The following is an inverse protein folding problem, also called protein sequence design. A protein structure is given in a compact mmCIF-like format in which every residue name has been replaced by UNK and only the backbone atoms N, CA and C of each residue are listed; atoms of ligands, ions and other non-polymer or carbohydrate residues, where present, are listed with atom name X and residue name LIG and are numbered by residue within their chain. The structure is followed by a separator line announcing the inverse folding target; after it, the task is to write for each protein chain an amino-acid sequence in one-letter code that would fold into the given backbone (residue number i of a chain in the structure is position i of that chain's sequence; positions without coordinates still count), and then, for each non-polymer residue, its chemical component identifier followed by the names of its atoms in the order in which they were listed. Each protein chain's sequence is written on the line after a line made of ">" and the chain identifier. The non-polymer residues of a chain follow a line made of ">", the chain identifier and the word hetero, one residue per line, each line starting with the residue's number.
data_IF_399743532948
#
_entry.id   IF_399743532948
#
_cell.length_a   1.000
_cell.length_b   1.000
_cell.length_c   1.000
_cell.angle_alpha   90.00
_cell.angle_beta   90.00
_cell.angle_gamma   90.00
#
_symmetry.space_group_name_H-M   'P 1'
#
loop_
_entity.id
_entity.type
_entity.pdbx_description
1 polymer ?
#
# COMPACT_ATOMS: atom_id res chain seq x y z
N UNK A 1 -55.24 -31.97 -13.58
CA UNK A 1 -55.39 -30.65 -14.23
C UNK A 1 -54.99 -29.69 -13.57
N UNK A 2 -55.61 -29.34 -12.53
CA UNK A 2 -55.72 -28.07 -11.46
C UNK A 2 -53.93 -28.09 -10.92
N UNK A 3 -53.45 -29.22 -10.34
CA UNK A 3 -52.10 -28.85 -9.92
C UNK A 3 -50.94 -28.55 -10.66
N UNK A 4 -51.46 -29.18 -12.06
CA UNK A 4 -50.66 -28.76 -13.65
C UNK A 4 -50.76 -27.50 -13.92
N UNK A 5 -51.63 -27.09 -13.68
CA UNK A 5 -51.92 -25.39 -13.90
C UNK A 5 -51.38 -24.42 -13.05
N UNK A 6 -51.52 -24.62 -11.62
CA UNK A 6 -51.03 -23.98 -9.94
C UNK A 6 -49.43 -23.95 -10.48
N UNK A 7 -48.71 -24.72 -10.37
CA UNK A 7 -47.22 -25.43 -10.92
C UNK A 7 -46.83 -24.66 -12.12
N UNK A 8 -47.47 -24.20 -13.58
CA UNK A 8 -47.45 -23.91 -14.62
C UNK A 8 -48.03 -22.48 -14.25
N UNK A 9 -48.34 -21.62 -13.42
CA UNK A 9 -48.96 -20.13 -13.01
C UNK A 9 -47.38 -19.90 -12.04
N UNK A 10 -47.03 -20.81 -11.08
CA UNK A 10 -46.05 -20.60 -10.20
C UNK A 10 -44.66 -19.92 -11.36
N UNK A 11 -44.42 -21.31 -12.22
CA UNK A 11 -43.56 -21.29 -12.92
C UNK A 11 -43.51 -19.65 -13.57
N UNK A 12 -44.38 -19.66 -13.77
CA UNK A 12 -44.79 -18.27 -14.99
C UNK A 12 -44.50 -17.25 -13.96
N UNK A 13 -44.72 -16.94 -12.88
CA UNK A 13 -44.42 -16.00 -12.02
C UNK A 13 -42.95 -15.69 -11.55
N UNK A 14 -42.26 -17.00 -11.29
CA UNK A 14 -41.06 -16.92 -10.88
C UNK A 14 -40.32 -16.71 -12.15
N UNK A 15 -40.97 -17.03 -13.02
CA UNK A 15 -40.05 -16.97 -14.12
C UNK A 15 -39.50 -15.22 -14.58
N UNK A 16 -41.15 -14.81 -14.45
CA UNK A 16 -40.98 -13.07 -14.04
C UNK A 16 -40.30 -12.12 -13.57
N UNK A 17 -40.60 -12.73 -12.20
CA UNK A 17 -39.64 -11.96 -11.21
C UNK A 17 -38.54 -12.43 -10.98
N UNK A 18 -37.74 -13.47 -11.85
CA UNK A 18 -36.31 -13.74 -12.22
C UNK A 18 -35.72 -12.72 -13.84
N UNK A 19 -36.90 -12.63 -14.21
CA UNK A 19 -36.54 -11.98 -15.67
C UNK A 19 -36.29 -10.16 -15.16
N UNK A 20 -37.13 -9.69 -14.12
CA UNK A 20 -37.77 -8.81 -13.61
C UNK A 20 -36.38 -7.86 -12.90
N UNK A 21 -35.78 -9.45 -11.83
CA UNK A 21 -34.83 -9.16 -11.16
C UNK A 21 -33.13 -9.27 -11.88
N UNK A 22 -33.34 -10.09 -13.00
CA UNK A 22 -31.89 -10.36 -14.36
C UNK A 22 -31.90 -8.59 -14.97
N UNK A 23 -33.21 -7.98 -15.13
CA UNK A 23 -32.80 -7.03 -16.27
C UNK A 23 -32.44 -5.87 -15.32
N UNK A 24 -32.80 -5.75 -13.86
CA UNK A 24 -32.05 -5.08 -13.20
C UNK A 24 -30.63 -5.03 -12.77
N UNK A 25 -29.64 -4.06 -13.58
CA UNK A 25 -28.23 -4.04 -12.97
C UNK A 25 -28.33 -3.42 -11.64
N UNK A 26 -26.76 -4.30 -10.95
CA UNK A 26 -26.89 -3.91 -9.51
C UNK A 26 -26.98 -2.20 -9.38
N UNK A 27 -26.32 -1.41 -10.26
CA UNK A 27 -26.72 -0.31 -10.07
C UNK A 27 -27.98 0.51 -9.73
N UNK A 28 -28.81 -0.41 -10.41
CA UNK A 28 -30.29 0.19 -10.43
C UNK A 28 -30.76 -0.33 -9.53
N UNK A 29 -30.37 -1.63 -9.11
CA UNK A 29 -31.15 -1.48 -7.39
C UNK A 29 -30.16 -0.62 -6.20
N UNK A 30 -29.08 -0.39 -6.54
CA UNK A 30 -28.08 0.55 -5.58
C UNK A 30 -29.22 1.97 -5.87
N UNK A 31 -29.65 2.47 -7.16
CA UNK A 31 -30.60 3.84 -6.77
C UNK A 31 -32.04 3.34 -6.49
N UNK A 32 -32.50 2.68 -6.66
CA UNK A 32 -33.84 2.22 -5.83
C UNK A 32 -34.17 2.51 -4.46
N UNK A 33 -32.92 1.38 -4.13
CA UNK A 33 -32.55 1.42 -2.33
C UNK A 33 -32.34 2.90 -2.35
N UNK A 34 -31.68 3.68 -2.83
CA UNK A 34 -31.79 5.46 -2.28
C UNK A 34 -32.71 6.16 -2.82
N UNK A 35 -33.67 6.12 -3.72
CA UNK A 35 -35.28 6.50 -3.50
C UNK A 35 -36.02 6.32 -2.61
N UNK A 36 -36.04 4.83 -1.97
CA UNK A 36 -36.95 3.97 -0.92
C UNK A 36 -36.15 4.63 0.39
N UNK A 37 -34.49 4.79 0.45
CA UNK A 37 -34.39 5.56 1.60
C UNK A 37 -34.84 7.20 1.89
N UNK A 38 -34.59 7.69 0.57
CA UNK A 38 -35.16 9.51 0.37
C UNK A 38 -36.60 9.84 0.65
N UNK A 39 -37.33 8.90 0.21
CA UNK A 39 -38.89 8.87 0.05
C UNK A 39 -39.49 9.38 -0.87
N UNK A 40 -38.53 9.32 -2.44
CA UNK A 40 -38.58 9.38 -3.60
C UNK A 40 -39.20 8.77 -4.46
N UNK A 41 -40.63 9.35 -5.11
CA UNK A 41 -41.35 8.16 -5.61
C UNK A 41 -39.96 7.33 -6.88
N UNK A 42 -40.52 6.15 -7.14
CA UNK A 42 -39.63 5.23 -8.02
C UNK A 42 -39.76 5.58 -9.36
N UNK A 43 -38.62 5.95 -10.26
CA UNK A 43 -38.96 6.34 -11.44
C UNK A 43 -39.09 5.54 -12.42
N UNK A 44 -40.71 5.97 -12.90
CA UNK A 44 -40.88 5.29 -14.17
C UNK A 44 -40.69 6.56 -14.94
N UNK A 45 -39.71 5.72 -16.04
CA UNK A 45 -39.08 6.27 -17.41
C UNK A 45 -38.54 7.70 -17.12
N UNK A 46 -38.45 8.11 -15.74
CA UNK A 46 -38.18 9.06 -15.87
C UNK A 46 -36.42 9.56 -16.36
N UNK A 47 -36.49 11.07 -16.77
CA UNK A 47 -35.23 11.82 -17.45
C UNK A 47 -34.00 11.51 -16.01
N UNK A 48 -32.82 11.38 -16.10
CA UNK A 48 -31.71 10.70 -15.46
C UNK A 48 -31.01 11.78 -14.80
N UNK A 49 -31.14 12.89 -15.39
CA UNK A 49 -31.01 13.99 -15.27
C UNK A 49 -31.51 14.44 -13.90
N UNK A 50 -33.00 14.72 -14.33
CA UNK A 50 -33.82 15.23 -13.28
C UNK A 50 -34.27 14.39 -12.13
N UNK A 51 -33.76 12.98 -11.93
CA UNK A 51 -33.84 11.92 -10.68
C UNK A 51 -32.90 12.44 -9.82
N UNK A 52 -31.68 13.10 -10.31
CA UNK A 52 -29.99 13.36 -9.49
C UNK A 52 -30.58 14.32 -9.09
N UNK A 53 -31.49 15.72 -9.86
CA UNK A 53 -31.53 16.68 -9.27
C UNK A 53 -32.48 16.62 -8.13
N UNK A 54 -33.48 15.91 -8.31
CA UNK A 54 -34.25 15.24 -6.85
C UNK A 54 -33.67 15.22 -5.63
N UNK A 55 -32.73 14.04 -6.12
CA UNK A 55 -31.64 13.14 -5.04
C UNK A 55 -31.38 14.09 -4.38
N UNK A 56 -30.32 15.18 -5.23
CA UNK A 56 -29.46 15.87 -4.42
C UNK A 56 -30.23 17.13 -3.84
N UNK A 57 -31.76 17.78 -4.45
CA UNK A 57 -32.35 18.63 -3.52
C UNK A 57 -32.85 18.07 -2.29
N UNK A 58 -33.60 16.61 -1.91
CA UNK A 58 -33.79 15.83 -0.82
C UNK A 58 -33.01 16.04 0.54
N UNK A 59 -31.38 15.53 -0.32
CA UNK A 59 -30.43 15.50 0.47
C UNK A 59 -29.76 16.41 1.08
N UNK A 60 -29.77 17.63 0.21
CA UNK A 60 -29.53 19.45 0.64
C UNK A 60 -30.42 19.52 2.06
N UNK A 61 -31.78 19.34 1.54
CA UNK A 61 -33.09 19.47 3.09
C UNK A 61 -32.92 18.52 4.24
N UNK A 62 -31.97 17.94 4.41
CA UNK A 62 -31.98 16.80 5.20
C UNK A 62 -30.67 17.45 5.75
N UNK A 63 -29.91 17.62 5.23
CA UNK A 63 -28.69 18.22 5.65
C UNK A 63 -29.10 19.61 6.13
N UNK A 64 -29.76 20.15 6.36
CA UNK A 64 -30.00 21.62 6.78
C UNK A 64 -30.75 21.27 8.08
N UNK A 65 -31.30 20.33 8.32
CA UNK A 65 -32.44 19.44 9.35
C UNK A 65 -31.09 18.83 10.49
N UNK A 66 -29.91 18.66 9.54
CA UNK A 66 -29.03 18.04 10.67
C UNK A 66 -28.31 19.28 11.70
N UNK A 67 -28.23 18.86 12.95
CA UNK A 67 -27.39 19.95 13.79
C UNK A 67 -25.73 19.73 13.10
N UNK A 68 -25.46 21.07 13.13
CA UNK A 68 -24.45 22.24 12.78
C UNK A 68 -22.83 21.20 12.32
N UNK A 69 -23.06 20.77 11.43
CA UNK A 69 -21.23 19.85 11.47
C UNK A 69 -21.60 18.31 11.09
N UNK A 70 -22.68 17.50 10.86
CA UNK A 70 -22.75 16.54 10.89
C UNK A 70 -22.34 15.85 9.48
N UNK A 71 -21.73 16.47 8.35
CA UNK A 71 -21.01 16.24 7.23
C UNK A 71 -19.90 16.79 6.66
N UNK A 72 -18.88 16.68 7.30
CA UNK A 72 -18.20 16.99 6.93
C UNK A 72 -18.03 17.88 5.29
N UNK A 73 -16.84 18.49 5.00
CA UNK A 73 -16.34 19.19 4.15
C UNK A 73 -16.09 18.14 2.84
N UNK A 74 -16.15 17.84 1.92
CA UNK A 74 -15.43 17.15 0.76
C UNK A 74 -13.68 17.78 0.51
N UNK A 75 -13.17 16.32 0.41
CA UNK A 75 -11.78 16.54 -0.04
C UNK A 75 -11.03 16.99 -1.03
N UNK A 76 -12.44 17.02 -1.97
CA UNK A 76 -11.82 17.09 -3.76
C UNK A 76 -13.34 18.56 -3.64
N UNK A 77 -13.13 19.54 -3.58
CA UNK A 77 -13.18 20.82 -3.67
C UNK A 77 -13.47 21.86 -5.38
N UNK A 78 -12.86 21.26 -6.37
CA UNK A 78 -12.83 21.82 -7.80
C UNK A 78 -13.43 20.55 -8.40
N UNK A 79 -14.29 20.98 -9.51
CA UNK A 79 -14.80 19.93 -10.49
C UNK A 79 -13.16 19.59 -11.58
N UNK A 80 -13.56 18.26 -12.05
CA UNK A 80 -12.57 18.03 -12.78
C UNK A 80 -12.95 18.21 -13.92
N UNK A 81 -11.71 18.10 -15.13
CA UNK A 81 -11.69 18.35 -16.71
C UNK A 81 -11.82 17.08 -17.24
N UNK A 82 -11.84 17.12 -18.24
CA UNK A 82 -11.79 15.80 -18.88
C UNK A 82 -10.33 15.03 -18.81
N UNK A 83 -9.62 15.92 -19.23
CA UNK A 83 -8.23 15.22 -19.11
C UNK A 83 -7.74 15.02 -17.89
N UNK A 84 -8.42 15.64 -16.50
CA UNK A 84 -8.09 15.00 -15.01
C UNK A 84 -8.75 13.91 -14.84
N UNK A 85 -9.92 13.95 -15.20
CA UNK A 85 -10.76 12.48 -15.13
C UNK A 85 -9.86 11.46 -15.65
N UNK A 86 -9.40 11.62 -16.83
CA UNK A 86 -8.27 10.17 -17.21
C UNK A 86 -7.30 10.02 -16.70
N UNK A 87 -6.41 11.09 -15.75
CA UNK A 87 -5.35 11.16 -15.07
C UNK A 87 -5.54 10.11 -13.83
N UNK A 88 -7.22 10.99 -12.99
CA UNK A 88 -7.60 10.59 -12.11
C UNK A 88 -7.68 8.87 -11.76
N UNK A 89 -8.36 8.42 -13.20
CA UNK A 89 -8.73 6.66 -13.45
C UNK A 89 -7.47 5.93 -13.54
N UNK A 90 -6.43 6.42 -14.28
CA UNK A 90 -5.18 5.81 -14.33
C UNK A 90 -4.47 6.02 -13.00
N UNK A 91 -4.03 6.82 -12.35
CA UNK A 91 -3.48 6.54 -11.27
C UNK A 91 -4.45 5.72 -10.24
N UNK A 92 -5.75 6.00 -10.16
CA UNK A 92 -6.92 4.61 -9.05
C UNK A 92 -6.48 3.24 -9.96
N UNK A 93 -6.06 3.04 -11.10
CA UNK A 93 -5.88 1.95 -11.44
C UNK A 93 -4.17 1.98 -11.13
N UNK A 94 -3.27 2.34 -11.38
CA UNK A 94 -2.21 1.96 -10.51
C UNK A 94 -1.71 1.25 -9.04
N UNK A 95 -2.59 2.43 -8.25
CA UNK A 95 -2.77 2.50 -6.84
C UNK A 95 -3.64 0.84 -6.87
N UNK A 96 -4.76 0.81 -7.44
CA UNK A 96 -5.80 -0.91 -7.27
C UNK A 96 -4.56 -1.59 -7.73
N UNK A 97 -3.93 -1.71 -8.27
CA UNK A 97 -3.36 -2.87 -9.07
C UNK A 97 -2.04 -3.48 -7.94
N UNK A 98 -1.55 -2.04 -7.64
CA UNK A 98 -0.23 -2.08 -6.30
C UNK A 98 -0.48 -2.48 -4.97
N UNK A 99 -2.14 -2.10 -4.31
CA UNK A 99 -2.75 -2.72 -3.04
C UNK A 99 -3.62 -4.12 -3.63
N UNK A 100 -3.72 -4.57 -4.74
CA UNK A 100 -4.14 -5.94 -4.77
C UNK A 100 -2.80 -6.64 -4.42
N UNK A 101 -2.00 -6.12 -4.85
CA UNK A 101 -0.67 -7.30 -4.87
C UNK A 101 0.09 -7.24 -3.40
N UNK A 102 -0.24 -6.38 -3.20
CA UNK A 102 -0.07 -6.12 -1.51
C UNK A 102 -0.83 -6.75 -0.31
N UNK A 103 -2.21 -6.60 -0.68
CA UNK A 103 -3.23 -7.63 -0.26
C UNK A 103 -3.21 -8.49 -0.06
N UNK A 104 -2.70 -9.61 -1.83
CA UNK A 104 -2.68 -10.57 -1.91
C UNK A 104 -1.52 -11.11 -1.04
N UNK A 105 -0.32 -10.43 -0.87
CA UNK A 105 1.14 -10.53 0.16
C UNK A 105 0.92 -11.17 1.61
N UNK A 106 -0.27 -10.14 1.82
CA UNK A 106 -0.85 -10.31 3.45
C UNK A 106 -1.75 -11.52 3.60
N UNK A 107 -2.33 -11.26 2.72
CA UNK A 107 -3.17 -12.50 2.76
C UNK A 107 -2.60 -14.16 2.78
N UNK A 108 -1.22 -14.25 2.04
CA UNK A 108 -0.34 -15.54 1.69
C UNK A 108 0.35 -15.56 3.39
N UNK A 109 1.02 -14.26 3.49
CA UNK A 109 1.74 -14.31 4.79
C UNK A 109 0.84 -14.67 5.99
N UNK A 110 -0.70 -14.52 6.20
CA UNK A 110 -1.25 -14.79 7.32
C UNK A 110 -1.60 -16.47 6.93
N UNK A 111 -1.78 -17.01 5.92
CA UNK A 111 -2.10 -18.46 5.82
C UNK A 111 -0.81 -18.89 5.72
N UNK A 112 0.47 -18.60 5.50
CA UNK A 112 1.87 -19.62 5.91
C UNK A 112 1.80 -19.25 7.09
N UNK A 113 1.14 -17.83 8.25
CA UNK A 113 1.69 -17.78 9.82
C UNK A 113 0.92 -19.03 9.97
N UNK A 114 -0.77 -19.53 9.70
CA UNK A 114 -1.30 -19.92 10.26
C UNK A 114 -1.12 -21.31 10.13
N UNK A 115 -0.52 -21.71 8.74
CA UNK A 115 0.21 -23.25 8.66
C UNK A 115 1.35 -23.75 9.56
N UNK A 116 2.16 -22.52 9.80
CA UNK A 116 3.55 -22.45 10.56
C UNK A 116 3.06 -23.13 12.35
N UNK A 117 1.93 -22.71 12.73
CA UNK A 117 1.34 -23.16 14.33
C UNK A 117 1.07 -25.39 13.73
N UNK A 118 1.03 -25.29 12.64
CA UNK A 118 0.97 -26.86 12.88
C UNK A 118 2.33 -28.05 12.45
N UNK A 119 3.46 -27.27 13.48
CA UNK A 119 4.67 -27.64 13.10
C UNK A 119 5.32 -28.38 13.94
N UNK A 120 4.19 -27.30 15.48
CA UNK A 120 4.45 -28.25 16.62
C UNK A 120 3.27 -29.59 17.07
N UNK A 121 3.70 -30.02 17.78
CA UNK A 121 2.86 -31.41 18.16
C UNK A 121 1.41 -31.03 18.81
N UNK A 122 1.67 -30.41 19.91
CA UNK A 122 0.38 -29.88 20.03
C UNK A 122 -0.38 -28.85 19.78
N UNK A 123 0.00 -28.63 18.48
CA UNK A 123 -0.93 -27.58 17.37
C UNK A 123 -1.72 -28.62 16.32
N UNK A 124 -0.87 -29.52 16.28
CA UNK A 124 -1.37 -30.80 14.68
C UNK A 124 -2.42 -31.53 15.85
N UNK A 125 -2.70 -31.66 16.86
CA UNK A 125 -4.18 -32.23 17.42
C UNK A 125 -5.11 -31.15 17.51
N UNK A 126 -4.61 -29.71 16.94
CA UNK A 126 -5.97 -29.06 17.33
C UNK A 126 -6.22 -28.20 15.95
N UNK A 127 -5.49 -28.74 14.78
CA UNK A 127 -6.25 -28.37 13.06
C UNK A 127 -7.01 -28.17 13.28
N UNK A 128 -7.93 -28.97 13.47
CA UNK A 128 -9.61 -29.04 12.90
C UNK A 128 -10.20 -27.43 13.68
N UNK A 129 -9.66 -27.50 15.19
CA UNK A 129 -10.05 -26.23 15.40
C UNK A 129 -9.78 -25.23 14.82
N UNK A 130 -8.70 -24.90 14.60
CA UNK A 130 -7.77 -23.57 13.90
C UNK A 130 -8.37 -23.45 12.74
N UNK A 131 -8.76 -24.47 12.10
CA UNK A 131 -9.35 -24.32 10.32
C UNK A 131 -10.88 -23.71 10.19
N UNK A 132 -11.62 -24.19 11.38
CA UNK A 132 -12.66 -24.26 11.89
C UNK A 132 -12.73 -22.49 11.89
N UNK A 133 -11.88 -22.21 12.92
CA UNK A 133 -12.11 -20.36 13.13
C UNK A 133 -11.12 -19.77 11.63
N UNK A 134 -10.50 -20.46 10.97
CA UNK A 134 -9.63 -19.29 10.38
C UNK A 134 -10.45 -19.11 9.31
N UNK A 135 -10.76 -20.41 8.30
CA UNK A 135 -11.36 -20.72 6.89
C UNK A 135 -12.22 -19.43 6.66
N UNK A 136 -13.21 -19.41 7.72
CA UNK A 136 -14.23 -18.37 7.03
C UNK A 136 -14.25 -17.06 7.39
N UNK A 137 -12.80 -16.44 7.83
CA UNK A 137 -12.11 -15.37 8.03
C UNK A 137 -11.50 -15.01 6.31
N UNK A 138 -10.58 -16.24 6.12
CA UNK A 138 -9.77 -16.28 4.73
C UNK A 138 -10.56 -15.86 3.89
N UNK A 139 -11.79 -16.74 3.18
CA UNK A 139 -13.01 -16.59 2.80
C UNK A 139 -13.40 -15.25 2.33
N UNK A 140 -13.48 -14.14 3.97
CA UNK A 140 -14.07 -13.38 3.36
C UNK A 140 -13.01 -12.23 3.18
N UNK A 141 -11.63 -12.51 3.15
CA UNK A 141 -10.61 -11.98 2.43
C UNK A 141 -10.37 -11.55 1.41
N UNK A 142 -10.84 -10.51 0.58
CA UNK A 142 -10.64 -10.21 -1.19
C UNK A 142 -8.92 -9.49 -1.46
N UNK A 143 -8.21 -9.76 -2.56
CA UNK A 143 -7.35 -9.18 -2.80
C UNK A 143 -7.88 -8.05 -3.27
N UNK A 144 -9.12 -7.83 -3.91
CA UNK A 144 -8.89 -6.26 -5.06
C UNK A 144 -9.22 -5.32 -3.59
N UNK A 145 -9.02 -4.23 -4.80
CA UNK A 145 -9.35 -2.96 -3.99
C UNK A 145 -10.60 -2.71 -4.07
N UNK A 146 -11.03 -2.05 -2.75
CA UNK A 146 -12.46 -1.93 -2.25
C UNK A 146 -12.63 -0.01 -2.85
N UNK A 147 -11.24 0.58 -2.94
CA UNK A 147 -11.12 1.99 -3.40
C UNK A 147 -11.37 2.10 -4.86
N UNK A 148 -12.36 3.15 -4.81
CA UNK A 148 -12.64 3.58 -6.17
C UNK A 148 -12.63 5.34 -6.02
N UNK A 149 -12.75 5.52 -7.37
CA UNK A 149 -13.25 6.55 -7.87
C UNK A 149 -14.33 7.55 -7.28
N UNK A 150 -15.53 6.90 -7.31
CA UNK A 150 -16.45 7.30 -6.97
C UNK A 150 -16.03 7.27 -4.91
N UNK A 151 -15.79 6.53 -4.16
CA UNK A 151 -15.33 6.89 -2.50
C UNK A 151 -14.52 7.98 -2.93
N UNK A 152 -13.69 8.81 -3.72
CA UNK A 152 -12.68 9.55 -3.49
C UNK A 152 -13.22 10.76 -3.54
N UNK A 153 -14.54 11.11 -4.34
CA UNK A 153 -15.78 12.25 -4.80
C UNK A 153 -16.53 12.14 -3.10
N UNK A 154 -16.88 10.61 -2.63
CA UNK A 154 -17.56 10.93 -1.33
C UNK A 154 -16.72 11.40 -0.06
N UNK A 155 -15.29 11.28 -0.61
CA UNK A 155 -14.36 11.58 1.34
C UNK A 155 -14.50 13.08 1.78
N UNK A 156 -14.15 12.40 3.12
CA UNK A 156 -14.85 14.19 3.54
C UNK A 156 -12.91 14.18 4.29
N UNK A 157 -12.77 15.71 4.55
CA UNK A 157 -11.76 16.32 5.19
C UNK A 157 -11.44 15.26 6.42
N UNK A 158 -12.20 14.52 6.77
CA UNK A 158 -11.77 13.89 8.07
C UNK A 158 -10.78 12.70 7.66
N UNK A 159 -10.95 11.81 6.57
CA UNK A 159 -10.11 11.12 5.56
C UNK A 159 -8.85 11.63 5.84
N UNK A 160 -8.64 12.76 5.96
CA UNK A 160 -6.96 13.66 6.07
C UNK A 160 -6.30 13.52 7.29
N UNK A 161 -7.38 13.17 8.45
CA UNK A 161 -6.55 13.12 9.74
C UNK A 161 -6.26 11.81 9.87
N UNK A 162 -5.28 11.52 9.42
CA UNK A 162 -4.64 9.98 10.11
C UNK A 162 -3.82 9.75 11.29
N UNK A 163 -5.13 9.67 12.49
CA UNK A 163 -4.75 8.96 13.69
C UNK A 163 -3.79 8.15 13.82
N UNK A 164 -2.64 8.06 13.71
CA UNK A 164 -1.47 6.86 14.15
C UNK A 164 -2.33 5.97 15.19
N UNK A 165 -2.20 4.60 14.44
CA UNK A 165 -2.94 3.34 14.89
C UNK A 165 -2.04 3.17 16.56
N UNK A 166 -0.62 3.51 16.67
CA UNK A 166 0.04 3.45 17.56
C UNK A 166 -0.55 4.24 18.43
N UNK A 167 -1.10 5.31 18.49
CA UNK A 167 -1.19 6.36 19.37
C UNK A 167 -1.94 5.94 20.52
N UNK A 168 -1.58 6.57 22.30
CA UNK A 168 -1.89 6.47 23.37
C UNK A 168 -3.74 6.19 23.25
N UNK A 169 -4.39 7.19 22.49
CA UNK A 169 -5.85 7.01 22.69
C UNK A 169 -6.23 5.88 21.50
N UNK A 170 -5.42 5.78 21.20
CA UNK A 170 -5.96 4.10 20.22
C UNK A 170 -5.94 3.17 20.68
N UNK A 171 -4.99 2.95 21.90
CA UNK A 171 -4.32 1.87 22.76
C UNK A 171 -5.19 2.08 24.49
N UNK A 172 -5.48 2.80 24.38
CA UNK A 172 -5.86 3.04 25.85
C UNK A 172 -7.10 1.96 25.83
N UNK A 173 -8.10 1.82 25.41
CA UNK A 173 -9.03 0.26 25.76
C UNK A 173 -8.53 -0.67 24.97
N UNK A 174 -7.42 -1.03 24.66
CA UNK A 174 -7.42 -2.22 24.09
C UNK A 174 -6.28 -2.72 25.13
N UNK A 175 -6.64 -2.73 26.36
CA UNK A 175 -6.19 -3.86 26.96
C UNK A 175 -6.51 -5.27 26.99
N UNK A 176 -5.55 -6.23 26.29
CA UNK A 176 -5.79 -7.57 26.18
C UNK A 176 -5.43 -8.45 26.67
N UNK A 177 -5.75 -9.77 26.90
CA UNK A 177 -4.61 -11.21 28.02
C UNK A 177 -3.22 -10.94 26.95
N UNK A 178 -2.76 -10.49 26.42
CA UNK A 178 -1.51 -10.23 25.26
C UNK A 178 -0.75 -8.74 25.87
N UNK A 179 -1.74 -7.88 25.70
CA UNK A 179 -1.53 -6.28 25.85
C UNK A 179 -1.74 -5.50 26.76
N UNK A 180 -1.43 -6.09 28.03
CA UNK A 180 -2.42 -5.73 29.42
C UNK A 180 -1.46 -4.37 30.01
N UNK A 181 -0.38 -3.62 29.51
CA UNK A 181 0.11 -2.45 30.09
C UNK A 181 0.04 -1.40 29.28
N UNK A 182 -0.53 -0.21 29.00
CA UNK A 182 -0.43 1.13 28.35
C UNK A 182 1.17 1.17 28.89
N UNK A 183 2.16 1.77 28.12
CA UNK A 183 3.15 2.62 27.99
C UNK A 183 2.95 4.10 27.96
N UNK A 184 3.38 4.82 29.20
CA UNK A 184 2.70 6.33 29.63
C UNK A 184 4.07 7.11 28.53
N UNK A 185 3.95 8.58 28.54
CA UNK A 185 4.79 9.49 27.94
C UNK A 185 6.19 8.89 27.70
N UNK A 186 7.35 8.14 27.24
CA UNK A 186 8.49 7.82 27.36
C UNK A 186 9.19 8.78 27.08
N UNK A 187 9.89 9.53 27.98
CA UNK A 187 10.93 10.70 27.56
C UNK A 187 11.85 10.23 26.31
N UNK A 188 12.12 11.26 25.70
CA UNK A 188 13.34 11.43 24.37
C UNK A 188 14.46 10.66 25.39
N UNK A 189 14.78 9.69 24.47
CA UNK A 189 15.82 8.85 24.81
C UNK A 189 17.27 9.25 23.91
N UNK A 190 16.86 10.21 23.13
CA UNK A 190 18.17 10.87 22.53
C UNK A 190 18.15 10.09 21.54
N UNK A 191 19.69 9.74 20.97
CA UNK A 191 20.27 9.01 19.43
C UNK A 191 19.71 9.51 18.01
N UNK A 192 19.33 11.26 18.13
CA UNK A 192 18.75 11.02 16.57
C UNK A 192 20.43 12.05 16.09
N UNK A 193 20.41 10.98 14.90
CA UNK A 193 21.56 11.14 14.35
C UNK A 193 21.90 12.51 13.32
N UNK A 194 20.41 13.40 13.97
CA UNK A 194 20.89 15.42 13.76
C UNK A 194 21.15 15.74 15.54
N UNK A 195 21.36 14.93 16.22
CA UNK A 195 21.61 15.79 17.41
C UNK A 195 22.81 15.37 17.70
N UNK A 196 23.31 14.36 17.45
CA UNK A 196 25.01 13.62 17.44
C UNK A 196 25.55 14.67 16.46
N UNK A 197 26.82 15.26 17.17
CA UNK A 197 28.23 16.21 16.48
C UNK A 197 28.70 14.99 15.74
N UNK A 198 28.99 14.80 14.98
CA UNK A 198 29.85 13.96 13.70
C UNK A 198 31.10 14.08 14.38
N UNK A 199 31.81 13.01 14.74
CA UNK A 199 33.14 12.82 15.44
C UNK A 199 34.07 12.91 15.00
N UNK A 200 34.90 13.74 15.39
CA UNK A 200 35.92 14.75 14.64
C UNK A 200 37.10 13.91 13.90
N UNK A 201 36.75 14.05 12.64
CA UNK A 201 37.61 13.30 11.55
C UNK A 201 39.07 12.69 12.02
N UNK A 202 39.34 11.51 12.96
CA UNK A 202 40.17 10.60 13.30
C UNK A 202 41.58 10.82 12.22
N UNK A 203 41.37 10.83 10.74
CA UNK A 203 42.74 11.23 10.20
C UNK A 203 42.38 12.08 9.69
N UNK A 204 44.17 12.53 9.62
CA UNK A 204 44.10 14.05 8.96
C UNK A 204 43.88 13.87 7.56
N UNK A 205 42.94 14.69 6.86
CA UNK A 205 42.84 15.04 5.01
C UNK A 205 44.00 14.64 4.54
N UNK A 206 44.40 13.33 3.67
CA UNK A 206 45.06 13.09 2.59
C UNK A 206 45.35 14.35 1.93
N UNK A 207 46.85 14.37 1.85
CA UNK A 207 47.45 15.48 1.71
C UNK A 207 48.31 15.40 0.23
N UNK A 208 48.02 15.30 -1.43
CA UNK A 208 48.82 15.16 -1.98
C UNK A 208 50.29 15.20 -1.91
N UNK A 209 51.16 14.07 -2.22
CA UNK A 209 52.95 14.26 -1.87
C UNK A 209 52.80 15.24 -2.98
N UNK A 210 53.76 16.72 -2.66
CA UNK A 210 54.51 17.45 -3.59
C UNK A 210 55.47 16.81 -4.83
N UNK A 211 54.69 17.21 -5.97
CA UNK A 211 55.69 16.12 -7.22
C UNK A 211 57.02 17.33 -7.21
N UNK A 212 58.19 16.97 -6.62
CA UNK A 212 59.57 17.68 -7.02
C UNK A 212 60.18 18.60 -6.59
N UNK A 213 61.49 17.49 -5.96
CA UNK A 213 62.54 18.47 -6.21
C UNK A 213 63.57 18.18 -5.34
N UNK A 214 65.07 17.97 -5.25
CA UNK A 214 66.39 18.46 -5.19
C UNK A 214 66.55 18.68 -3.81
N UNK A 215 68.03 17.71 -3.68
CA UNK A 215 68.85 17.93 -2.61
C UNK A 215 69.10 16.71 -1.43
N UNK A 216 69.68 15.78 -1.34
CA UNK A 216 71.17 15.64 -1.46
C UNK A 216 71.26 15.04 -0.30
N UNK A 217 72.22 13.26 -0.82
CA UNK A 217 72.58 12.87 -0.31
C UNK A 217 73.74 12.38 -0.90
N UNK A 218 74.82 12.53 -0.11
CA UNK A 218 76.64 12.34 -0.38
C UNK A 218 76.97 10.80 -0.33
N UNK A 219 77.43 10.27 -1.07
CA UNK A 219 78.71 9.20 -1.06
C UNK A 219 78.38 7.81 -0.94
N UNK A 220 79.04 7.13 -1.61
CA UNK A 220 79.53 5.89 -1.39
C UNK A 220 79.31 4.46 -2.90
N UNK A 221 80.33 4.83 -3.57
CA UNK A 221 80.77 3.49 -4.14
C UNK A 221 80.68 2.26 -4.76
N UNK A 222 80.81 2.44 -5.86
CA UNK A 222 81.11 0.94 -6.80
C UNK A 222 80.19 0.60 -7.71
N UNK A 223 80.70 0.11 -9.42
CA UNK A 223 80.86 -1.25 -9.67
C UNK A 223 79.45 -1.66 -10.71
N UNK A 224 79.75 -1.52 -11.98
CA UNK A 224 79.53 -2.59 -12.74
C UNK A 224 77.68 -2.50 -12.78
N UNK A 225 77.32 -2.64 -13.99
CA UNK A 225 77.97 -3.46 -15.36
C UNK A 225 77.13 -4.04 -16.45
N UNK A 226 76.95 -3.89 -17.73
CA UNK A 226 75.88 -4.49 -18.34
C UNK A 226 74.36 -4.67 -18.01
N UNK A 227 73.58 -4.64 -19.22
CA UNK A 227 73.80 -4.81 -20.73
C UNK A 227 72.83 -6.74 -20.73
N UNK A 228 71.97 -6.63 -21.41
CA UNK A 228 71.55 -7.89 -22.26
C UNK A 228 70.27 -8.70 -22.04
N UNK A 229 69.46 -8.76 -21.91
CA UNK A 229 68.69 -9.99 -22.82
C UNK A 229 68.62 -11.04 -22.48
N UNK A 230 67.17 -11.43 -22.38
CA UNK A 230 66.86 -13.22 -22.77
C UNK A 230 66.00 -13.92 -21.94
N UNK A 231 64.94 -14.43 -22.45
CA UNK A 231 64.58 -16.02 -21.43
C UNK A 231 63.00 -15.04 -21.03
N UNK A 232 62.56 -15.82 -21.76
CA UNK A 232 61.84 -17.27 -22.08
C UNK A 232 61.70 -18.34 -21.46
N UNK A 233 60.21 -18.36 -21.18
CA UNK A 233 59.71 -19.78 -20.44
C UNK A 233 60.27 -20.61 -19.00
N UNK A 234 59.19 -21.11 -18.41
CA UNK A 234 58.72 -22.11 -17.48
C UNK A 234 58.17 -22.57 -16.73
N UNK A 235 57.03 -22.78 -16.57
CA UNK A 235 56.24 -23.27 -15.60
C UNK A 235 54.30 -22.93 -15.42
N UNK A 236 53.57 -23.46 -16.36
CA UNK A 236 53.06 -24.64 -16.45
C UNK A 236 52.02 -24.96 -15.80
N UNK A 237 50.85 -25.56 -16.04
CA UNK A 237 49.69 -25.86 -15.56
C UNK A 237 48.58 -25.40 -14.01
N UNK A 238 47.71 -25.34 -14.55
CA UNK A 238 46.87 -26.05 -14.77
C UNK A 238 46.35 -26.05 -13.01
N UNK A 239 44.89 -25.36 -12.61
CA UNK A 239 43.43 -26.03 -12.85
C UNK A 239 42.22 -25.07 -12.66
N UNK A 240 41.49 -25.00 -13.23
CA UNK A 240 40.18 -24.86 -13.56
C UNK A 240 39.62 -24.85 -12.21
N UNK A 241 38.85 -23.95 -11.45
CA UNK A 241 37.35 -23.16 -11.23
C UNK A 241 37.06 -22.34 -11.20
N UNK A 242 35.53 -22.31 -11.59
CA UNK A 242 34.50 -21.27 -11.87
C UNK A 242 34.54 -20.37 -11.17
N UNK A 243 34.45 -18.82 -12.01
CA UNK A 243 32.39 -18.86 -12.13
C UNK A 243 31.95 -17.51 -11.51
N UNK A 244 31.46 -16.88 -12.00
CA UNK A 244 30.63 -15.54 -11.58
C UNK A 244 31.40 -14.73 -11.20
N UNK A 245 31.47 -13.19 -10.60
CA UNK A 245 30.18 -12.79 -11.17
C UNK A 245 30.31 -11.14 -11.23
N UNK A 246 29.83 -10.03 -12.46
CA UNK A 246 30.10 -9.12 -12.86
C UNK A 246 28.82 -8.28 -11.66
N UNK A 247 29.97 -7.02 -11.04
CA UNK A 247 28.84 -5.87 -10.18
C UNK A 247 29.32 -5.01 -10.85
N UNK A 248 28.44 -4.41 -11.66
CA UNK A 248 28.67 -2.70 -12.15
C UNK A 248 27.64 -1.95 -10.80
N UNK A 249 28.48 -1.23 -10.32
CA UNK A 249 27.12 -0.49 -9.33
C UNK A 249 27.40 0.78 -10.44
N UNK A 250 26.48 1.80 -10.80
CA UNK A 250 26.19 3.08 -11.04
C UNK A 250 25.01 3.55 -9.60
N UNK A 251 25.91 4.02 -9.30
CA UNK A 251 25.28 5.05 -7.97
C UNK A 251 25.31 6.19 -8.61
N UNK A 252 24.52 7.11 -9.29
CA UNK A 252 24.15 8.51 -9.77
C UNK A 252 23.79 9.33 -8.31
N UNK A 253 24.48 9.81 -7.82
CA UNK A 253 24.55 11.01 -7.24
C UNK A 253 23.07 11.95 -7.56
N UNK A 254 21.99 12.46 -7.22
CA UNK A 254 20.88 12.80 -7.11
C UNK A 254 20.27 13.84 -6.06
N UNK A 255 20.43 14.53 -4.86
CA UNK A 255 19.74 14.61 -4.10
C UNK A 255 19.94 16.46 -3.32
N UNK A 256 19.82 17.31 -4.18
CA UNK A 256 19.58 18.88 -4.04
C UNK A 256 18.02 18.80 -3.91
N UNK A 257 17.13 19.42 -3.14
CA UNK A 257 16.66 20.54 -3.10
C UNK A 257 15.22 20.92 -1.36
N UNK A 258 16.04 20.97 -0.37
CA UNK A 258 14.70 21.04 0.93
C UNK A 258 14.33 22.27 0.93
N UNK A 259 13.41 23.10 0.54
CA UNK A 259 13.20 24.57 1.01
C UNK A 259 11.15 24.33 1.10
N UNK A 260 11.18 24.39 2.48
CA UNK A 260 9.69 24.88 2.75
C UNK A 260 9.51 25.41 3.42
N UNK A 261 9.55 26.85 4.27
CA UNK A 261 9.01 27.24 5.02
C UNK A 261 7.31 27.02 4.76
N UNK A 262 6.68 26.99 5.77
CA UNK A 262 5.21 27.89 6.61
C UNK A 262 5.63 27.68 7.82
#
# INVERSE_FOLDING_TARGET
>A
FLSSELQAAQIVRNRRVTESQRKEGPTCRELLSICATLDIPEPREADTAALFSQIQDRVSKILQDLPGGSVGKPVLKKPLDSKQWEKLRSINAALSSEYECRRRMLIKRLDVTVQSFGWSDRAKVRVDSMARVYQPRRHSLKPQSTVDTSRLLAAREDVCNVVKTSSGSSREKTACAVNKVLMGAVPDRGGRPSEIAAPPPEMPPWQKRQDGGDWGYRGGDRRGGGGGGGGGRWRGRGWSQGGHGNYGGHGRHGGKRGRYQF
#
